data_IF_344553599043
#
_entry.id   IF_344553599043
#
_cell.length_a   1.000
_cell.length_b   1.000
_cell.length_c   1.000
_cell.angle_alpha   90.00
_cell.angle_beta   90.00
_cell.angle_gamma   90.00
#
_symmetry.space_group_name_H-M   'P 1'
#
loop_
_entity.id
_entity.type
_entity.pdbx_description
1 polymer ?
#
# COMPACT_ATOMS: atom_id res chain seq x y z
N UNK A 1 9.83 -1.22 -21.19
CA UNK A 1 10.49 -2.45 -20.37
C UNK A 1 9.31 -2.75 -19.48
N UNK A 2 7.97 -3.64 -19.41
CA UNK A 2 6.81 -3.20 -19.16
C UNK A 2 6.99 -4.69 -17.47
N UNK A 3 5.72 -4.57 -16.49
CA UNK A 3 6.11 -5.42 -15.17
C UNK A 3 5.96 -6.92 -15.77
N UNK A 4 5.24 -7.34 -16.68
CA UNK A 4 5.18 -9.02 -17.53
C UNK A 4 6.48 -8.96 -18.07
N UNK A 5 6.97 -8.55 -18.72
CA UNK A 5 8.35 -8.82 -19.45
C UNK A 5 9.68 -9.30 -18.84
N UNK A 6 9.84 -8.53 -17.60
CA UNK A 6 9.98 -8.96 -15.86
C UNK A 6 9.86 -10.23 -15.23
N UNK A 7 8.40 -10.56 -15.20
CA UNK A 7 7.93 -12.00 -14.91
C UNK A 7 8.27 -12.83 -15.47
N UNK A 8 8.91 -12.63 -16.91
CA UNK A 8 9.24 -13.93 -17.49
C UNK A 8 10.76 -14.23 -17.67
N UNK A 9 11.56 -12.93 -17.38
CA UNK A 9 13.07 -13.00 -17.48
C UNK A 9 13.54 -13.98 -16.18
N UNK A 10 14.89 -14.65 -16.75
CA UNK A 10 15.38 -15.54 -15.60
C UNK A 10 15.74 -14.66 -14.40
N UNK A 11 16.23 -15.57 -13.20
CA UNK A 11 16.58 -14.92 -12.13
C UNK A 11 18.26 -14.24 -12.43
N UNK A 12 18.69 -15.01 -12.90
CA UNK A 12 19.97 -13.74 -13.39
C UNK A 12 20.02 -13.04 -13.96
N UNK A 13 19.22 -12.90 -15.13
CA UNK A 13 18.71 -11.59 -15.99
C UNK A 13 18.28 -10.20 -15.38
N UNK A 14 17.14 -10.95 -14.27
CA UNK A 14 16.55 -9.98 -13.25
C UNK A 14 17.11 -9.55 -12.48
N UNK A 15 18.16 -10.42 -11.82
CA UNK A 15 18.98 -10.03 -10.53
C UNK A 15 19.71 -8.97 -11.30
N UNK A 16 20.58 -9.11 -12.43
CA UNK A 16 21.32 -7.88 -13.51
C UNK A 16 20.57 -6.33 -13.91
N UNK A 17 19.45 -6.58 -14.52
CA UNK A 17 18.42 -5.46 -14.47
C UNK A 17 18.02 -4.64 -13.11
N UNK A 18 18.19 -5.54 -11.88
CA UNK A 18 17.90 -5.16 -10.50
C UNK A 18 18.87 -4.21 -9.66
N UNK A 19 19.83 -4.34 -10.07
CA UNK A 19 21.50 -4.33 -9.41
C UNK A 19 21.72 -3.38 -10.22
N UNK A 20 21.64 -3.28 -11.70
CA UNK A 20 21.60 -1.83 -12.14
C UNK A 20 20.92 -0.82 -11.68
N UNK A 21 19.92 -0.68 -11.40
CA UNK A 21 18.57 -0.07 -11.19
C UNK A 21 18.47 0.73 -9.59
N UNK A 22 19.45 -0.29 -8.59
CA UNK A 22 19.58 0.05 -7.12
C UNK A 22 19.78 1.40 -7.04
N UNK A 23 20.82 2.27 -7.72
CA UNK A 23 21.10 3.27 -7.01
C UNK A 23 19.90 4.69 -8.08
N UNK A 24 19.40 5.65 -6.94
CA UNK A 24 18.84 6.22 -7.64
C UNK A 24 18.85 7.90 -8.26
N UNK A 25 19.73 7.97 -8.15
CA UNK A 25 20.86 8.99 -9.67
C UNK A 25 20.24 8.37 -11.08
N UNK A 26 20.77 7.11 -10.93
CA UNK A 26 20.89 6.19 -12.04
C UNK A 26 19.66 5.47 -12.85
N UNK A 27 19.21 5.43 -12.14
CA UNK A 27 17.82 4.54 -12.40
C UNK A 27 16.91 5.13 -13.51
N UNK A 28 16.75 3.99 -14.33
CA UNK A 28 15.19 3.96 -15.14
C UNK A 28 14.55 3.80 -14.13
N UNK A 29 13.33 5.18 -14.44
CA UNK A 29 12.37 5.59 -13.97
C UNK A 29 10.91 4.32 -14.01
N UNK A 30 10.95 4.01 -15.33
CA UNK A 30 10.17 2.85 -15.90
C UNK A 30 10.57 1.63 -15.80
N UNK A 31 11.77 0.93 -15.72
CA UNK A 31 12.25 0.02 -15.56
C UNK A 31 11.65 -0.45 -13.61
N UNK A 32 12.52 0.57 -12.98
CA UNK A 32 12.06 0.72 -11.38
C UNK A 32 10.39 0.17 -11.00
N UNK A 33 9.82 0.39 -11.81
CA UNK A 33 8.43 0.97 -11.30
C UNK A 33 7.24 -0.47 -12.06
N UNK A 34 8.17 -1.22 -12.89
CA UNK A 34 8.02 -2.28 -13.53
C UNK A 34 8.69 -3.46 -12.46
N UNK A 35 10.00 -3.26 -11.73
CA UNK A 35 10.32 -3.79 -10.31
C UNK A 35 9.14 -4.11 -8.96
N UNK A 36 8.91 -2.32 -9.00
CA UNK A 36 8.12 -2.07 -7.98
C UNK A 36 7.00 -2.90 -8.11
N UNK A 37 6.36 -3.32 -9.15
CA UNK A 37 4.98 -4.12 -9.41
C UNK A 37 4.67 -4.87 -8.64
N UNK A 38 3.64 -4.90 -8.00
CA UNK A 38 3.34 -6.34 -7.22
C UNK A 38 3.14 -7.61 -7.39
N UNK A 39 3.54 -7.64 -8.44
CA UNK A 39 3.77 -9.37 -9.07
C UNK A 39 4.87 -9.81 -9.29
N UNK A 40 6.03 -8.75 -8.86
CA UNK A 40 7.52 -8.84 -9.06
C UNK A 40 8.30 -8.41 -8.09
N UNK A 41 7.60 -7.75 -6.70
CA UNK A 41 7.91 -6.76 -5.76
C UNK A 41 8.52 -8.18 -4.83
N UNK A 42 7.92 -9.39 -4.72
CA UNK A 42 8.38 -10.48 -3.91
C UNK A 42 9.81 -10.85 -4.14
N UNK A 43 9.64 -11.21 -5.40
CA UNK A 43 10.74 -11.66 -6.14
C UNK A 43 12.07 -10.91 -6.48
N UNK A 44 11.89 -9.76 -6.25
CA UNK A 44 12.76 -8.73 -6.07
C UNK A 44 13.50 -8.60 -5.21
N UNK A 45 12.56 -8.49 -4.04
CA UNK A 45 13.22 -8.67 -2.26
C UNK A 45 13.97 -10.04 -1.97
N UNK A 46 13.87 -11.24 -2.61
CA UNK A 46 13.92 -12.31 -2.55
C UNK A 46 15.99 -12.11 -3.20
N UNK A 47 15.54 -11.73 -4.28
CA UNK A 47 16.92 -11.39 -4.96
C UNK A 47 17.79 -10.68 -4.45
N UNK A 48 17.58 -9.64 -3.88
CA UNK A 48 17.71 -8.13 -3.40
C UNK A 48 18.65 -9.32 -1.92
N UNK A 49 18.45 -9.13 -1.10
CA UNK A 49 18.56 -10.59 0.07
C UNK A 49 19.64 -11.22 -0.59
N UNK A 50 19.39 -12.30 -1.20
CA UNK A 50 20.38 -12.72 -1.70
C UNK A 50 21.35 -12.00 -2.14
N UNK A 51 21.72 -11.27 -3.07
CA UNK A 51 22.76 -10.34 -3.58
C UNK A 51 23.26 -9.66 -1.99
N UNK A 52 22.58 -9.06 -1.05
CA UNK A 52 23.28 -8.24 0.09
C UNK A 52 23.97 -9.17 0.49
N UNK A 53 23.44 -10.68 1.25
CA UNK A 53 24.07 -11.79 1.45
C UNK A 53 25.72 -12.43 1.50
N UNK A 54 25.66 -12.70 0.01
CA UNK A 54 26.58 -12.46 -0.70
C UNK A 54 27.71 -11.66 -0.60
N UNK A 55 27.18 -10.51 -1.00
CA UNK A 55 28.02 -8.62 -0.38
C UNK A 55 28.51 -9.07 0.77
N UNK A 56 27.85 -9.62 2.12
CA UNK A 56 28.37 -9.45 3.22
C UNK A 56 29.28 -10.91 3.54
N UNK A 57 28.95 -11.88 2.76
CA UNK A 57 29.96 -13.15 2.98
C UNK A 57 31.46 -12.60 2.15
N UNK A 58 31.13 -11.78 0.88
CA UNK A 58 32.50 -11.65 0.77
C UNK A 58 33.37 -10.52 0.99
N UNK A 59 32.73 -10.00 2.47
CA UNK A 59 33.52 -8.60 2.90
C UNK A 59 34.08 -9.67 3.68
N UNK A 60 33.48 -10.70 4.66
CA UNK A 60 33.94 -11.37 5.48
C UNK A 60 35.12 -12.16 5.01
N UNK A 61 34.87 -12.65 4.08
CA UNK A 61 35.68 -14.02 3.57
C UNK A 61 36.88 -13.22 3.52
N UNK A 62 37.45 -11.99 3.05
CA UNK A 62 38.38 -10.32 2.16
C UNK A 62 39.13 -10.03 3.65
N UNK A 63 38.10 -10.29 4.57
CA UNK A 63 38.64 -9.27 5.67
C UNK A 63 39.33 -10.52 6.60
N UNK A 64 39.11 -12.31 6.50
CA UNK A 64 40.07 -12.71 7.04
C UNK A 64 41.24 -13.12 6.07
N UNK A 65 40.92 -13.35 4.80
CA UNK A 65 42.00 -13.48 4.06
C UNK A 65 43.11 -12.19 4.01
N UNK A 66 42.65 -11.39 4.01
CA UNK A 66 43.18 -9.90 4.55
C UNK A 66 44.06 -10.15 5.80
N UNK A 67 43.60 -10.67 7.32
CA UNK A 67 44.30 -10.87 8.52
C UNK A 67 45.59 -11.76 8.02
N UNK A 68 45.08 -13.29 7.21
CA UNK A 68 45.82 -14.33 6.95
C UNK A 68 47.25 -13.45 6.48
N UNK A 69 47.31 -12.61 5.22
CA UNK A 69 47.80 -11.97 4.89
C UNK A 69 48.92 -11.09 5.77
N UNK A 70 48.72 -10.46 6.44
CA UNK A 70 49.24 -9.99 7.23
C UNK A 70 50.11 -10.35 8.00
N UNK A 71 49.69 -11.95 8.76
CA UNK A 71 50.51 -12.48 9.85
C UNK A 71 51.27 -13.03 8.60
N UNK A 72 51.18 -13.27 7.52
CA UNK A 72 52.11 -14.02 6.64
C UNK A 72 53.57 -13.11 6.02
N UNK A 73 52.87 -11.39 5.99
CA UNK A 73 54.14 -10.73 5.87
C UNK A 73 54.38 -10.40 6.91
N UNK A 74 54.13 -10.19 8.34
CA UNK A 74 55.18 -10.12 9.11
C UNK A 74 55.89 -11.50 9.91
N UNK A 75 56.02 -12.18 9.77
CA UNK A 75 56.80 -13.39 9.38
C UNK A 75 57.64 -13.26 8.64
N UNK A 76 57.49 -12.73 7.71
CA UNK A 76 58.97 -12.40 6.79
C UNK A 76 59.82 -11.49 7.12
N UNK A 77 59.47 -10.28 8.02
CA UNK A 77 59.95 -9.33 8.72
C UNK A 77 60.16 -7.87 8.04
N UNK A 78 60.87 -7.42 7.83
CA UNK A 78 60.86 -5.34 7.20
C UNK A 78 60.63 -5.65 5.65
N UNK A 79 61.26 -6.98 5.01
CA UNK A 79 60.63 -7.05 3.85
C UNK A 79 59.15 -7.35 2.92
N UNK A 80 58.40 -8.19 4.03
CA UNK A 80 57.43 -8.40 4.24
C UNK A 80 56.11 -7.25 4.92
N UNK A 81 56.93 -6.64 5.82
CA UNK A 81 55.81 -5.24 6.10
C UNK A 81 55.71 -4.23 5.08
N UNK A 82 57.20 -3.97 4.08
CA UNK A 82 56.91 -3.08 2.90
C UNK A 82 55.90 -3.55 2.11
N UNK A 83 55.59 -5.07 2.09
CA UNK A 83 54.28 -5.21 0.86
C UNK A 83 53.02 -5.44 1.74
N UNK A 84 53.03 -5.57 2.53
CA UNK A 84 51.59 -5.29 3.56
C UNK A 84 51.09 -3.85 3.20
N UNK A 85 51.98 -2.70 3.45
CA UNK A 85 51.70 -1.27 3.34
C UNK A 85 51.37 -1.27 2.17
N UNK A 86 52.40 -1.61 1.64
CA UNK A 86 52.17 -1.37 -0.24
C UNK A 86 50.87 -1.97 -0.74
N UNK A 87 49.86 -3.01 -0.37
CA UNK A 87 48.49 -3.37 -0.78
C UNK A 87 47.86 -2.74 0.03
N UNK A 88 47.60 -2.07 0.79
CA UNK A 88 46.62 -1.43 2.04
C UNK A 88 45.75 -0.39 1.40
N UNK A 89 46.18 0.29 0.08
CA UNK A 89 45.38 0.99 -0.22
C UNK A 89 44.24 0.42 -1.23
N UNK A 90 44.87 -0.23 -1.91
CA UNK A 90 44.02 -1.24 -2.89
C UNK A 90 42.99 -1.73 -2.23
N UNK A 91 43.23 -2.82 -0.57
CA UNK A 91 42.53 -3.00 0.31
C UNK A 91 41.13 -2.33 0.50
N UNK A 92 41.79 -1.09 0.65
CA UNK A 92 40.83 -0.13 1.30
C UNK A 92 39.72 0.15 0.71
N UNK A 93 40.13 0.85 -1.05
CA UNK A 93 39.43 1.13 -1.81
C UNK A 93 38.49 0.28 -2.26
N UNK A 94 38.64 -1.72 -2.40
CA UNK A 94 37.70 -2.48 -2.61
C UNK A 94 36.78 -2.00 -1.28
N UNK A 95 37.47 -2.40 -0.07
CA UNK A 95 36.87 -2.63 0.86
C UNK A 95 35.10 -1.06 1.29
N UNK A 96 35.53 -0.14 0.55
CA UNK A 96 34.87 0.91 0.29
C UNK A 96 33.91 0.96 -0.80
N UNK A 97 34.24 0.93 -1.38
CA UNK A 97 33.00 -0.01 -3.41
C UNK A 97 32.23 -0.91 -2.53
N UNK A 98 32.82 -2.40 -1.81
CA UNK A 98 31.80 -2.78 -1.53
C UNK A 98 31.06 -3.11 -0.60
N UNK A 99 31.47 -1.65 0.50
CA UNK A 99 30.61 -1.55 1.87
C UNK A 99 29.95 -0.63 1.43
N UNK A 100 30.01 0.72 0.26
CA UNK A 100 28.82 1.04 -0.40
C UNK A 100 28.10 0.56 -0.94
N UNK A 101 28.45 -0.40 -2.23
CA UNK A 101 27.19 -1.06 -2.52
C UNK A 101 26.83 -2.14 -1.50
N UNK A 102 27.12 -2.67 -0.68
CA UNK A 102 26.27 -2.90 -0.02
C UNK A 102 24.67 -2.25 0.87
N UNK A 103 25.45 -1.70 1.08
CA UNK A 103 24.15 -0.24 2.00
C UNK A 103 23.27 0.33 0.80
N UNK A 104 23.77 0.22 -0.46
CA UNK A 104 23.28 0.95 -1.23
C UNK A 104 21.83 -0.50 -1.42
N UNK A 105 22.08 -1.93 -1.85
CA UNK A 105 21.44 -3.15 -1.56
C UNK A 105 20.57 -3.04 -0.92
N UNK A 106 21.00 -2.87 0.90
CA UNK A 106 20.12 -3.02 2.15
C UNK A 106 18.85 -1.25 1.77
N UNK A 107 19.35 -0.44 1.36
CA UNK A 107 18.32 0.54 1.02
C UNK A 107 17.30 0.58 0.20
N UNK A 108 17.86 -0.02 -0.76
CA UNK A 108 16.85 -0.74 -2.25
C UNK A 108 16.21 -1.75 -1.68
N UNK A 109 16.29 -2.62 -0.54
CA UNK A 109 15.73 -3.45 0.29
C UNK A 109 14.86 -3.13 1.11
N UNK A 110 15.21 -2.40 1.69
CA UNK A 110 14.18 -0.78 2.73
C UNK A 110 12.80 -0.47 2.23
N UNK A 111 13.51 0.62 0.64
CA UNK A 111 12.52 1.31 0.02
C UNK A 111 11.12 0.13 -0.99
N UNK A 112 12.09 -1.21 -1.16
CA UNK A 112 10.95 -2.42 -1.47
C UNK A 112 9.87 -2.70 -0.39
N UNK A 113 10.63 -2.78 0.90
CA UNK A 113 9.79 -3.21 2.04
C UNK A 113 8.68 -2.42 2.10
N UNK A 114 9.06 -0.84 2.04
CA UNK A 114 8.13 0.04 2.29
C UNK A 114 7.09 -0.24 1.13
N UNK A 115 7.31 -0.60 -0.21
CA UNK A 115 6.63 -0.80 -1.18
C UNK A 115 5.56 -1.70 -1.02
N UNK A 116 6.22 -2.42 -0.56
CA UNK A 116 5.16 -3.98 -0.35
C UNK A 116 3.75 -3.83 0.66
N UNK A 117 4.25 -2.80 1.96
CA UNK A 117 3.50 -2.50 2.71
C UNK A 117 2.40 -1.35 2.43
N UNK A 118 2.68 -0.68 1.46
CA UNK A 118 1.94 0.38 0.79
C UNK A 118 0.79 -0.23 0.06
N UNK A 119 1.38 -1.67 -0.83
CA UNK A 119 0.43 -2.10 -1.88
C UNK A 119 -0.16 -3.11 -0.98
N UNK A 120 -0.31 -3.40 0.17
CA UNK A 120 -0.66 -4.33 1.46
C UNK A 120 -1.57 -3.33 2.00
N UNK A 121 -1.77 -2.27 1.93
CA UNK A 121 -2.66 -1.58 2.92
C UNK A 121 -3.34 -0.72 1.95
N UNK A 122 -3.19 -0.66 0.36
CA UNK A 122 -4.14 -0.32 -0.46
C UNK A 122 -4.99 -1.75 -0.45
N UNK A 123 -4.64 -2.88 -0.59
CA UNK A 123 -5.39 -4.22 -0.93
C UNK A 123 -6.10 -4.44 0.58
N UNK A 124 -5.82 -4.21 1.23
CA UNK A 124 -6.34 -4.44 2.86
C UNK A 124 -7.83 -3.15 2.63
N UNK A 125 -7.64 -2.12 2.66
CA UNK A 125 -8.61 -0.89 2.18
C UNK A 125 -9.97 -1.18 1.40
N UNK A 126 -9.22 -1.68 -0.03
CA UNK A 126 -9.95 -1.93 -1.18
C UNK A 126 -11.12 -2.93 -0.48
N UNK A 127 -10.18 -3.76 -0.14
CA UNK A 127 -10.75 -5.55 0.67
C UNK A 127 -12.22 -5.42 1.96
N UNK A 128 -12.05 -4.16 2.74
CA UNK A 128 -12.34 -3.85 3.64
C UNK A 128 -14.29 -2.72 3.18
N UNK A 129 -13.29 -2.47 2.06
CA UNK A 129 -14.57 -1.76 1.03
C UNK A 129 -15.34 -2.40 0.37
N UNK A 130 -15.20 -3.33 -0.28
CA UNK A 130 -15.87 -4.56 -0.97
C UNK A 130 -16.33 -5.21 -0.27
N UNK A 131 -16.08 -5.54 0.96
CA UNK A 131 -16.85 -6.66 2.43
C UNK A 131 -17.81 -5.55 2.73
N UNK A 132 -17.75 -4.33 2.73
CA UNK A 132 -19.16 -3.35 3.37
C UNK A 132 -20.02 -3.32 2.20
N UNK A 133 -19.59 -3.14 0.80
CA UNK A 133 -20.62 -3.12 -0.07
C UNK A 133 -21.59 -4.60 -0.55
N UNK A 134 -20.69 -5.70 -0.43
CA UNK A 134 -21.34 -6.77 -0.79
C UNK A 134 -22.45 -6.95 0.72
N UNK A 135 -21.95 -6.86 2.12
CA UNK A 135 -22.56 -6.75 2.97
C UNK A 135 -24.15 -5.70 2.77
N UNK A 136 -23.90 -4.48 2.22
CA UNK A 136 -24.96 -3.86 1.94
C UNK A 136 -26.30 -4.10 0.69
N UNK A 137 -25.48 -4.88 -0.10
CA UNK A 137 -25.94 -5.66 -1.00
C UNK A 137 -27.09 -6.76 -0.49
N UNK A 138 -26.46 -7.44 0.49
CA UNK A 138 -27.12 -8.84 1.20
C UNK A 138 -28.29 -8.01 1.45
N UNK A 139 -27.66 -6.76 2.91
CA UNK A 139 -28.90 -6.17 3.16
C UNK A 139 -30.27 -6.02 3.17
N UNK A 140 -29.88 -5.14 1.37
CA UNK A 140 -31.29 -4.67 0.89
C UNK A 140 -31.79 -5.70 0.21
N UNK A 141 -31.10 -6.81 -0.27
CA UNK A 141 -31.82 -7.68 -0.83
C UNK A 141 -32.57 -8.72 0.43
N UNK A 142 -31.91 -8.55 1.54
CA UNK A 142 -32.73 -9.39 2.83
C UNK A 142 -34.32 -8.29 3.28
N UNK A 143 -34.13 -6.95 3.01
CA UNK A 143 -35.02 -6.26 3.02
C UNK A 143 -36.02 -6.07 1.94
N UNK A 144 -35.73 -6.40 0.43
CA UNK A 144 -36.79 -7.02 -0.37
C UNK A 144 -37.42 -7.89 -0.38
N UNK A 145 -36.84 -8.81 0.06
CA UNK A 145 -37.38 -10.09 0.62
C UNK A 145 -38.55 -10.28 1.27
N UNK A 146 -38.30 -9.70 2.93
CA UNK A 146 -39.21 -8.80 3.57
C UNK A 146 -40.07 -8.06 3.26
N UNK A 147 -40.43 -7.33 2.58
CA UNK A 147 -41.19 -6.48 1.75
C UNK A 147 -41.89 -7.31 0.87
N UNK A 148 -41.72 -7.94 -0.05
CA UNK A 148 -42.35 -9.07 -1.25
C UNK A 148 -43.67 -10.03 0.42
N UNK A 149 -42.60 -10.03 1.32
CA UNK A 149 -43.46 -11.77 1.57
C UNK A 149 -44.51 -10.90 2.73
N UNK A 150 -44.35 -9.53 2.91
CA UNK A 150 -44.99 -8.71 3.80
C UNK A 150 -46.45 -8.39 2.49
N UNK A 151 -46.15 -8.23 1.29
CA UNK A 151 -47.30 -7.67 0.38
C UNK A 151 -47.92 -8.92 0.08
N UNK A 152 -47.19 -10.17 -0.44
CA UNK A 152 -47.87 -11.17 -0.29
C UNK A 152 -48.71 -11.80 0.81
N UNK A 153 -49.04 -11.28 1.51
CA UNK A 153 -49.77 -12.10 2.92
C UNK A 153 -49.46 -13.22 3.54
N UNK A 154 -48.12 -13.89 2.70
CA UNK A 154 -48.07 -15.28 2.97
C UNK A 154 -47.48 -15.37 4.59
N UNK A 155 -47.70 -16.22 5.33
CA UNK A 155 -46.74 -17.11 6.90
C UNK A 155 -44.80 -17.18 6.11
N UNK A 156 -44.18 -16.23 6.87
CA UNK A 156 -43.06 -16.20 6.56
C UNK A 156 -42.38 -17.44 7.42
N UNK A 157 -41.79 -18.29 6.50
CA UNK A 157 -40.94 -19.49 7.41
C UNK A 157 -39.97 -18.87 8.59
N UNK A 158 -39.45 -20.01 9.66
CA UNK A 158 -38.99 -19.70 10.26
C UNK A 158 -37.51 -18.97 10.27
N UNK A 159 -37.50 -19.46 9.26
CA UNK A 159 -35.97 -19.54 8.72
C UNK A 159 -35.73 -17.91 7.78
N UNK A 160 -36.56 -17.34 7.20
CA UNK A 160 -36.84 -16.34 6.84
C UNK A 160 -36.98 -15.53 8.16
N UNK A 161 -37.66 -15.78 9.28
CA UNK A 161 -37.39 -15.04 10.42
C UNK A 161 -35.95 -14.61 10.93
N UNK A 162 -35.48 -15.50 11.02
CA UNK A 162 -34.15 -15.64 11.46
C UNK A 162 -33.11 -14.99 10.37
N UNK A 163 -33.22 -14.98 9.02
CA UNK A 163 -32.31 -13.79 8.36
C UNK A 163 -32.99 -12.85 8.17
N UNK A 164 -34.03 -12.28 8.70
CA UNK A 164 -34.77 -10.74 9.33
C UNK A 164 -33.90 -10.29 10.13
N UNK A 165 -33.86 -11.62 11.37
CA UNK A 165 -33.17 -11.25 12.70
C UNK A 165 -31.62 -10.71 12.38
N UNK A 166 -31.30 -11.50 11.76
CA UNK A 166 -29.75 -10.73 11.50
C UNK A 166 -29.56 -9.59 11.13
N UNK A 167 -30.39 -8.74 10.59
CA UNK A 167 -30.26 -7.06 10.19
C UNK A 167 -30.32 -6.31 11.70
N UNK A 168 -31.05 -6.77 12.61
CA UNK A 168 -31.08 -6.74 13.65
C UNK A 168 -29.69 -6.09 14.50
N UNK A 169 -29.10 -7.32 14.43
CA UNK A 169 -27.63 -8.00 15.10
C UNK A 169 -26.56 -7.64 14.80
N UNK A 170 -26.45 -7.83 12.96
CA UNK A 170 -25.34 -6.87 12.39
C UNK A 170 -25.10 -5.91 12.61
N UNK A 171 -23.65 -5.21 13.43
CA UNK A 171 -23.33 -3.73 13.37
C UNK A 171 -22.24 -3.51 12.38
N UNK A 172 -22.73 -2.25 11.98
CA UNK A 172 -20.80 -1.67 10.99
C UNK A 172 -20.65 -0.68 11.92
N UNK A 173 -19.12 -0.50 12.64
CA UNK A 173 -18.70 0.70 12.24
C UNK A 173 -19.17 1.57 11.97
N UNK A 174 -19.82 3.33 12.32
CA UNK A 174 -19.96 3.92 11.80
C UNK A 174 -19.39 5.80 12.22
N UNK A 175 -18.72 6.69 11.44
CA UNK A 175 -18.18 7.87 12.25
C UNK A 175 -16.95 7.47 12.30
N UNK A 176 -16.31 9.08 13.19
CA UNK A 176 -15.03 9.09 13.83
C UNK A 176 -14.46 7.98 14.65
N UNK A 177 -16.10 7.81 15.50
CA UNK A 177 -15.96 6.99 16.54
C UNK A 177 -15.92 5.85 16.73
N UNK A 178 -16.36 5.07 15.21
CA UNK A 178 -16.31 3.71 15.31
C UNK A 178 -17.48 2.85 15.85
N UNK A 179 -18.80 4.34 16.48
CA UNK A 179 -19.51 3.65 16.79
C UNK A 179 -20.46 2.41 16.03
N UNK A 180 -21.03 1.36 16.96
CA UNK A 180 -22.21 0.42 16.16
C UNK A 180 -23.39 0.18 15.94
N UNK A 181 -23.30 0.54 14.84
CA UNK A 181 -24.19 0.97 13.99
C UNK A 181 -25.07 -0.52 13.35
N UNK A 182 -26.78 -1.01 13.88
CA UNK A 182 -27.45 -1.88 13.15
C UNK A 182 -27.47 -2.08 11.42
N UNK A 183 -27.33 -2.89 10.79
CA UNK A 183 -27.90 -2.96 9.45
C UNK A 183 -29.12 -2.43 9.08
N UNK A 184 -30.46 -2.52 10.33
CA UNK A 184 -31.41 -2.16 9.89
C UNK A 184 -31.38 -0.70 9.95
N UNK A 185 -31.02 -0.36 10.70
CA UNK A 185 -30.42 1.30 11.01
C UNK A 185 -29.61 1.98 9.68
N UNK A 186 -28.87 1.58 9.10
CA UNK A 186 -27.84 1.40 7.93
C UNK A 186 -29.12 1.80 6.85
N UNK A 187 -29.57 0.63 6.72
CA UNK A 187 -31.15 0.67 5.47
C UNK A 187 -31.71 1.66 5.79
N UNK A 188 -32.38 2.08 6.95
CA UNK A 188 -33.13 3.25 7.19
C UNK A 188 -32.68 4.89 6.98
N UNK A 189 -31.64 4.92 7.72
CA UNK A 189 -30.90 6.07 7.65
C UNK A 189 -30.18 6.55 6.89
N UNK A 190 -28.97 5.30 6.30
CA UNK A 190 -28.39 5.58 5.17
C UNK A 190 -28.20 5.13 3.57
N UNK A 191 -28.90 3.99 3.67
CA UNK A 191 -28.85 3.42 2.12
C UNK A 191 -29.86 3.52 1.40
N UNK A 192 -31.13 3.74 1.98
CA UNK A 192 -32.79 4.07 1.26
C UNK A 192 -32.56 5.14 0.52
N UNK A 193 -31.80 6.25 0.56
CA UNK A 193 -31.81 7.41 -0.38
C UNK A 193 -31.27 7.24 -1.83
N UNK A 194 -30.43 5.97 -2.13
CA UNK A 194 -30.00 5.74 -3.42
C UNK A 194 -30.69 4.65 -3.84
N UNK A 195 -31.79 5.05 -4.22
CA UNK A 195 -32.66 4.60 -5.97
C UNK A 195 -31.69 5.63 -6.58
N UNK A 196 -31.25 4.53 -7.30
CA UNK A 196 -30.29 4.96 -8.94
C UNK A 196 -31.74 5.53 -8.97
N UNK A 197 -31.66 6.66 -9.19
CA UNK A 197 -32.92 7.91 -10.56
C UNK A 197 -32.31 6.45 -11.75
N UNK A 198 -33.51 5.89 -11.83
CA UNK A 198 -33.78 5.39 -13.06
C UNK A 198 -33.34 6.15 -14.29
N UNK A 199 -32.85 5.60 -15.39
CA UNK A 199 -32.64 6.49 -16.33
C UNK A 199 -34.04 7.05 -16.93
N UNK A 200 -34.94 8.12 -16.50
CA UNK A 200 -35.47 8.61 -16.57
C UNK A 200 -35.20 9.79 -17.96
N UNK A 201 -35.23 9.81 -18.72
CA UNK A 201 -34.41 10.68 -20.24
C UNK A 201 -35.66 11.50 -19.77
N UNK A 202 -36.69 12.14 -19.41
CA UNK A 202 -37.05 13.37 -19.17
C UNK A 202 -36.23 13.87 -17.74
N UNK A 203 -36.03 13.68 -16.88
CA UNK A 203 -35.26 14.42 -16.06
C UNK A 203 -33.77 14.95 -16.53
N UNK A 204 -33.19 14.02 -17.47
CA UNK A 204 -31.57 14.33 -18.06
C UNK A 204 -32.35 15.65 -19.47
N UNK A 205 -32.98 15.49 -19.29
CA UNK A 205 -33.48 16.92 -20.80
C UNK A 205 -33.81 18.21 -19.60
N UNK A 206 -35.08 17.88 -18.47
CA UNK A 206 -35.24 18.87 -17.98
C UNK A 206 -33.60 20.04 -17.12
N UNK A 207 -32.62 18.87 -16.39
CA UNK A 207 -31.82 19.72 -15.82
C UNK A 207 -30.63 19.94 -17.10
N UNK A 208 -30.19 19.82 -18.16
CA UNK A 208 -29.56 20.33 -19.48
C UNK A 208 -30.66 21.55 -19.28
N UNK A 209 -31.64 21.73 -19.47
CA UNK A 209 -32.51 23.11 -20.20
C UNK A 209 -32.29 24.50 -18.90
N UNK A 210 -31.99 23.72 -17.11
CA UNK A 210 -31.54 24.68 -16.74
C UNK A 210 -30.44 25.45 -16.21
N UNK A 211 -29.04 24.20 -16.82
CA UNK A 211 -27.62 24.54 -16.84
C UNK A 211 -27.64 25.36 -17.70
N UNK A 212 -27.70 25.43 -18.85
CA UNK A 212 -28.02 26.16 -19.95
C UNK A 212 -28.80 27.39 -20.33
N UNK A 213 -29.55 27.77 -18.67
CA UNK A 213 -30.17 29.40 -19.08
C UNK A 213 -30.05 30.17 -17.85
N UNK A 214 -28.71 29.50 -17.40
CA UNK A 214 -28.07 30.69 -16.23
C UNK A 214 -27.13 31.52 -16.45
N UNK A 215 -27.44 32.87 -16.49
CA UNK A 215 -26.00 33.63 -16.49
C UNK A 215 -24.85 33.56 -16.15
N UNK A 216 -23.95 33.71 -16.34
CA UNK A 216 -22.59 33.69 -15.76
C UNK A 216 -22.45 34.86 -14.00
N UNK A 217 -22.32 34.73 -13.40
CA UNK A 217 -21.89 35.52 -12.15
C UNK A 217 -20.96 34.92 -11.54
N UNK A 218 -20.25 35.90 -11.29
CA UNK A 218 -18.89 35.58 -9.84
C UNK A 218 -18.58 35.54 -8.60
N UNK A 219 -18.06 34.92 -8.37
CA UNK A 219 -17.07 35.19 -6.76
C UNK A 219 -17.70 34.60 -5.59
N UNK A 220 -16.39 33.50 -5.44
CA UNK A 220 -15.02 33.98 -3.95
C UNK A 220 -16.16 33.94 -2.62
N UNK A 221 -15.88 33.16 -2.31
CA UNK A 221 -16.04 33.30 -0.80
C UNK A 221 -15.42 32.07 0.19
N UNK A 222 -13.90 32.02 0.90
CA UNK A 222 -13.86 30.45 1.41
C UNK A 222 -14.97 30.88 3.43
N UNK A 223 -15.37 29.72 3.71
CA UNK A 223 -15.87 30.22 4.96
C UNK A 223 -14.84 29.87 6.37
N UNK A 224 -14.77 30.51 6.93
CA UNK A 224 -13.72 31.20 7.97
C UNK A 224 -14.41 30.35 9.54
N UNK A 225 -13.75 29.70 9.98
CA UNK A 225 -14.43 28.89 11.44
C UNK A 225 -14.47 30.20 12.44
N UNK A 226 -15.25 29.94 13.15
CA UNK A 226 -15.97 31.19 14.28
C UNK A 226 -15.36 29.91 15.49
N UNK A 227 -14.47 30.65 16.02
CA UNK A 227 -13.91 30.34 17.83
C UNK A 227 -15.00 30.92 18.38
N UNK A 228 -15.51 30.10 19.33
CA UNK A 228 -16.82 30.86 20.46
C UNK A 228 -15.30 30.96 22.04
N UNK A 229 -15.62 31.80 22.29
CA UNK A 229 -14.60 31.67 23.50
C UNK A 229 -15.35 31.21 25.05
N UNK A 230 -15.26 30.69 25.74
CA UNK A 230 -16.30 30.46 26.79
C UNK A 230 -14.92 30.73 28.18
N UNK A 231 -15.28 31.97 28.63
CA UNK A 231 -14.76 32.58 29.92
C UNK A 231 -15.85 32.34 30.82
N UNK A 232 -16.11 32.02 32.02
CA UNK A 232 -16.86 31.84 32.49
C UNK A 232 -16.21 31.72 34.09
N UNK A 233 -15.85 32.81 34.61
CA UNK A 233 -15.05 33.07 36.34
C UNK A 233 -14.98 31.96 37.39
N UNK A 234 -13.86 32.23 38.22
CA UNK A 234 -14.06 32.18 39.78
C UNK A 234 -14.75 32.88 40.37
N UNK A 235 -15.47 32.59 41.52
CA UNK A 235 -15.40 32.79 42.76
C UNK A 235 -16.63 31.77 43.42
N UNK A 236 -16.73 31.61 44.77
CA UNK A 236 -16.00 31.99 46.36
C UNK A 236 -15.55 30.35 46.75
#
# INVERSE_FOLDING_TARGET
>A
MDAQDLAQLADKEFEQILTSNIHPPTRDARTWAAITHPDNLPRARKILTHVHERTASVLRRRKTEREEFRIECFARGEAGKREWFATRAEFESLRRRTANFHQRVQRAISELGQEQRNVNRAQSLNSGQQSRETLRELAVAVQRHQAVHARNGGSAEPADHELWRHLDRLTVPTGPGQDPTTLRTMLSIYWTDMHPVADDPEYRTRAEHIIHSAPAAAHCCVPQARRVHDREDRAT
#
